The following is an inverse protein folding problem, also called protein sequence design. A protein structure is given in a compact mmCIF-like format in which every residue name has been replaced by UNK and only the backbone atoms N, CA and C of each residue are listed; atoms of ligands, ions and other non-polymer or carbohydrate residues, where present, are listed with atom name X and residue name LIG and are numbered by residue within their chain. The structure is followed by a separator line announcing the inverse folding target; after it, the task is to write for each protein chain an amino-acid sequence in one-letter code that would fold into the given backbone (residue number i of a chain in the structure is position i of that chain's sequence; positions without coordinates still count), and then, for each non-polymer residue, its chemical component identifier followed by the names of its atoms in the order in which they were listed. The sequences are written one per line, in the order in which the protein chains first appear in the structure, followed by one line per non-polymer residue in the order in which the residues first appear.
data_IF_169882826679
#
_entry.id   IF_169882826679
#
_cell.length_a   1.000
_cell.length_b   1.000
_cell.length_c   1.000
_cell.angle_alpha   90.00
_cell.angle_beta   90.00
_cell.angle_gamma   90.00
#
_symmetry.space_group_name_H-M   'P 1'
#
loop_
_entity.id
_entity.type
_entity.pdbx_description
1 polymer ?
#
# COMPACT_ATOMS: atom_id res chain seq x y z
N UNK A 1 -29.08 4.60 6.31
CA UNK A 1 -27.72 4.33 5.56
C UNK A 1 -27.16 4.20 6.68
N UNK A 2 -25.95 3.15 6.43
CA UNK A 2 -25.10 2.38 6.94
C UNK A 2 -24.12 3.36 7.33
N UNK A 3 -23.65 3.46 8.52
CA UNK A 3 -22.75 4.49 9.32
C UNK A 3 -21.27 4.08 8.43
N UNK A 4 -20.57 5.27 7.85
CA UNK A 4 -19.41 4.70 7.04
C UNK A 4 -18.06 4.14 7.55
N UNK A 5 -18.54 4.07 8.98
CA UNK A 5 -16.81 3.00 9.81
C UNK A 5 -17.94 1.42 9.24
N UNK A 6 -19.28 1.36 8.94
CA UNK A 6 -20.08 -0.09 8.66
C UNK A 6 -19.56 -0.65 7.57
N UNK A 7 -19.76 0.15 6.64
CA UNK A 7 -19.33 0.18 5.11
C UNK A 7 -18.04 0.18 4.43
N UNK A 8 -16.98 0.50 5.52
CA UNK A 8 -15.52 -0.14 5.38
C UNK A 8 -15.12 -0.66 6.04
N UNK A 9 -15.57 -1.56 7.31
CA UNK A 9 -15.65 -3.10 7.65
C UNK A 9 -15.99 -4.16 6.35
N UNK A 10 -17.36 -3.88 5.98
CA UNK A 10 -17.49 -4.77 5.06
C UNK A 10 -16.76 -4.81 3.84
N UNK A 11 -16.00 -4.01 2.81
CA UNK A 11 -15.30 -3.51 1.68
C UNK A 11 -13.92 -4.01 2.62
N UNK A 12 -13.57 -4.23 4.00
CA UNK A 12 -12.35 -4.51 4.22
C UNK A 12 -12.28 -6.31 4.50
N UNK A 13 -14.21 -7.15 4.35
CA UNK A 13 -13.87 -8.30 4.37
C UNK A 13 -13.45 -9.16 3.33
N UNK A 14 -14.15 -8.55 1.72
CA UNK A 14 -13.94 -8.88 0.97
C UNK A 14 -12.05 -8.38 -0.28
N UNK A 15 -11.16 -9.51 0.01
CA UNK A 15 -10.43 -8.97 -0.86
C UNK A 15 -10.16 -8.98 -2.66
N UNK A 16 -10.50 -7.56 -2.96
CA UNK A 16 -10.97 -7.40 -3.99
C UNK A 16 -10.82 -6.14 -4.81
N UNK A 17 -10.03 -5.82 -6.28
CA UNK A 17 -10.06 -4.61 -6.76
C UNK A 17 -11.54 -3.68 -6.66
N UNK A 18 -12.15 -4.36 -7.03
CA UNK A 18 -13.60 -3.34 -6.77
C UNK A 18 -13.97 -2.74 -5.56
N UNK A 19 -13.77 -3.43 -4.55
CA UNK A 19 -13.63 -2.98 -3.19
C UNK A 19 -12.66 -2.34 -2.52
N UNK A 20 -11.69 -2.62 -3.07
CA UNK A 20 -9.65 -1.09 -2.91
C UNK A 20 -10.49 -0.19 -3.42
N UNK A 21 -11.35 0.32 -4.30
CA UNK A 21 -11.58 1.11 -5.26
C UNK A 21 -12.70 2.27 -4.63
N UNK A 22 -14.01 1.46 -4.37
CA UNK A 22 -14.56 1.81 -3.39
C UNK A 22 -14.52 2.71 -2.02
N UNK A 23 -13.47 1.58 -1.23
CA UNK A 23 -12.95 2.03 -0.40
C UNK A 23 -11.95 3.11 0.01
N UNK A 24 -11.45 3.02 -1.17
CA UNK A 24 -10.60 4.65 -1.76
C UNK A 24 -11.01 5.95 -1.48
N UNK A 25 -12.62 5.42 -2.20
CA UNK A 25 -13.03 7.00 -2.66
C UNK A 25 -13.83 7.22 -1.02
N UNK A 26 -14.42 6.36 -0.38
CA UNK A 26 -14.94 6.16 0.62
C UNK A 26 -14.10 7.36 1.81
N UNK A 27 -12.63 6.49 1.67
CA UNK A 27 -11.40 7.22 2.44
C UNK A 27 -11.09 8.46 2.39
N UNK A 28 -11.43 9.22 1.00
CA UNK A 28 -10.72 10.43 0.20
C UNK A 28 -12.17 11.03 0.78
N UNK A 29 -13.48 10.95 0.72
CA UNK A 29 -14.67 11.27 1.01
C UNK A 29 -14.16 11.89 2.94
N UNK A 30 -13.99 11.03 3.43
CA UNK A 30 -13.58 11.15 5.19
C UNK A 30 -12.21 11.60 5.55
N UNK A 31 -12.01 12.37 4.79
CA UNK A 31 -10.28 12.78 4.77
C UNK A 31 -9.21 11.98 5.67
N UNK A 32 -9.75 11.00 4.67
CA UNK A 32 -7.84 10.01 5.17
C UNK A 32 -7.74 9.74 6.50
N UNK A 33 -9.19 8.81 7.39
CA UNK A 33 -8.96 8.28 8.57
C UNK A 33 -7.98 7.54 8.82
N UNK A 34 -7.07 7.79 9.50
CA UNK A 34 -5.89 7.42 9.51
C UNK A 34 -5.72 5.57 10.26
N UNK A 35 -6.85 5.07 11.12
CA UNK A 35 -6.69 4.07 11.59
C UNK A 35 -7.15 2.88 10.04
N UNK A 36 -8.23 3.32 9.29
CA UNK A 36 -8.47 3.00 8.43
C UNK A 36 -7.56 2.80 7.06
N UNK A 37 -6.81 3.81 6.68
CA UNK A 37 -5.83 4.32 5.47
C UNK A 37 -4.69 2.78 5.62
N UNK A 38 -4.01 2.94 7.21
CA UNK A 38 -3.34 1.43 7.12
C UNK A 38 -3.95 0.04 6.72
N UNK A 39 -4.86 -0.31 7.03
CA UNK A 39 -5.84 -1.29 6.58
C UNK A 39 -5.58 -1.26 5.70
N UNK A 40 -6.55 -0.38 4.62
CA UNK A 40 -6.12 -0.29 3.15
C UNK A 40 -4.89 -0.32 2.65
N UNK A 41 -4.43 -0.02 2.71
CA UNK A 41 -2.96 -0.18 2.38
C UNK A 41 -2.25 -1.20 2.38
N UNK A 42 -2.67 -2.22 3.80
CA UNK A 42 -2.00 -3.54 4.10
C UNK A 42 -2.77 -4.21 2.95
N UNK A 43 -3.87 -3.95 2.74
CA UNK A 43 -5.17 -5.17 1.91
C UNK A 43 -4.84 -5.08 0.33
N UNK A 44 -4.44 -3.45 0.03
CA UNK A 44 -3.70 -3.21 -1.17
C UNK A 44 -2.37 -3.75 -1.59
N UNK A 45 -1.94 -3.76 -0.64
CA UNK A 45 -0.11 -4.59 -1.60
C UNK A 45 -0.33 -5.85 -1.12
N UNK A 46 -1.41 -6.33 -0.02
CA UNK A 46 -1.34 -8.51 -0.26
C UNK A 46 -1.75 -8.58 -1.57
N UNK A 47 -2.99 -7.82 -1.85
CA UNK A 47 -4.12 -8.21 -2.89
C UNK A 47 -3.14 -8.12 -4.41
N UNK A 48 -2.17 -6.89 -4.39
CA UNK A 48 -1.31 -6.80 -5.77
C UNK A 48 -0.25 -8.59 -5.48
N UNK A 49 0.37 -8.48 -4.30
CA UNK A 49 1.21 -10.16 -4.21
C UNK A 49 0.38 -10.99 -4.86
N UNK A 50 -0.76 -11.22 -4.31
CA UNK A 50 -1.77 -12.45 -5.05
C UNK A 50 -1.85 -12.56 -5.87
N UNK A 51 -2.09 -11.39 -6.61
CA UNK A 51 -2.36 -11.73 -8.24
C UNK A 51 -0.86 -11.62 -9.11
N UNK A 52 -0.33 -10.96 -9.16
CA UNK A 52 0.82 -10.66 -9.54
C UNK A 52 1.86 -11.35 -9.16
N UNK A 53 1.87 -12.49 -7.69
CA UNK A 53 3.09 -13.28 -7.29
C UNK A 53 2.24 -14.28 -6.72
N UNK A 54 1.51 -14.70 -7.20
CA UNK A 54 0.73 -16.45 -6.73
C UNK A 54 1.22 -17.64 -6.64
N UNK A 55 2.68 -17.42 -7.13
CA UNK A 55 3.66 -18.74 -6.61
C UNK A 55 4.90 -17.89 -5.96
N UNK A 56 4.87 -17.56 -4.62
CA UNK A 56 5.80 -16.65 -3.61
C UNK A 56 6.98 -17.91 -3.39
N UNK A 57 6.21 -19.16 -3.32
CA UNK A 57 6.98 -20.20 -3.46
C UNK A 57 8.16 -20.79 -4.13
N UNK A 58 7.48 -20.21 -5.34
CA UNK A 58 8.68 -20.44 -6.70
C UNK A 58 9.69 -19.36 -6.63
N UNK A 59 9.33 -18.21 -5.95
CA UNK A 59 10.29 -17.15 -6.01
C UNK A 59 11.21 -17.40 -4.47
N UNK A 60 11.04 -18.08 -3.60
CA UNK A 60 11.75 -18.22 -2.85
C UNK A 60 12.97 -19.39 -2.93
N UNK A 61 12.69 -19.83 -4.10
CA UNK A 61 13.94 -21.35 -4.85
C UNK A 61 14.57 -20.72 -5.81
N UNK A 62 13.80 -20.20 -6.72
CA UNK A 62 14.76 -19.35 -8.36
C UNK A 62 15.12 -18.18 -7.79
N UNK A 63 16.52 -17.79 -8.44
CA UNK A 63 16.85 -16.68 -8.80
C UNK A 63 16.67 -15.08 -9.15
N UNK A 64 15.16 -15.16 -9.14
CA UNK A 64 14.71 -13.92 -9.01
C UNK A 64 14.32 -12.83 -8.05
N UNK A 65 15.28 -12.15 -7.63
CA UNK A 65 15.61 -11.34 -6.84
C UNK A 65 14.38 -10.18 -7.23
N UNK A 66 13.45 -10.11 -6.30
CA UNK A 66 12.45 -9.16 -7.03
C UNK A 66 12.94 -7.55 -7.08
N UNK A 67 13.46 -7.25 -7.91
CA UNK A 67 14.33 -5.63 -8.47
C UNK A 67 13.29 -4.66 -8.57
N UNK A 68 13.72 -3.85 -7.72
CA UNK A 68 13.01 -2.47 -7.80
C UNK A 68 12.15 -1.89 -8.48
N UNK A 69 12.10 -3.17 -10.12
CA UNK A 69 10.87 -2.67 -11.09
C UNK A 69 9.52 -3.38 -10.59
N UNK A 70 10.09 -4.75 -10.07
CA UNK A 70 9.10 -5.27 -9.55
C UNK A 70 8.14 -4.61 -8.64
N UNK A 71 8.10 -3.47 -7.52
CA UNK A 71 8.27 -2.55 -7.03
C UNK A 71 7.09 -1.48 -7.75
N UNK A 72 7.90 -0.83 -8.38
CA UNK A 72 7.49 0.01 -9.34
C UNK A 72 6.04 0.00 -10.09
N UNK A 73 6.02 -1.35 -10.35
CA UNK A 73 4.71 -2.23 -10.95
C UNK A 73 3.60 -1.72 -9.64
N UNK A 74 3.75 -2.95 -8.69
CA UNK A 74 2.91 -2.70 -7.43
C UNK A 74 2.31 -0.86 -7.68
N UNK A 75 3.08 0.24 -7.79
CA UNK A 75 2.92 1.60 -7.98
C UNK A 75 2.09 2.08 -8.77
N UNK A 76 2.38 1.74 -10.06
CA UNK A 76 1.78 1.61 -10.87
C UNK A 76 0.18 1.61 -10.95
N UNK A 77 0.34 0.17 -9.99
CA UNK A 77 -1.53 -0.32 -9.95
C UNK A 77 -2.03 0.76 -8.40
N UNK A 78 -1.34 1.45 -7.64
CA UNK A 78 -1.81 2.19 -6.57
C UNK A 78 -2.60 3.45 -7.21
N UNK A 79 -1.83 4.11 -8.19
CA UNK A 79 -2.01 4.95 -8.87
C UNK A 79 -3.78 5.14 -9.41
N UNK A 80 -4.58 3.63 -9.62
CA UNK A 80 -5.75 3.61 -10.12
C UNK A 80 -6.29 4.07 -8.98
N UNK A 81 -5.92 3.87 -7.79
CA UNK A 81 -6.89 4.30 -6.77
C UNK A 81 -6.65 5.62 -5.86
N UNK A 82 -5.14 5.73 -5.74
CA UNK A 82 -4.90 7.36 -5.04
C UNK A 82 -3.81 7.62 -6.07
N UNK A 83 -3.82 9.13 -6.04
CA UNK A 83 -3.00 10.15 -6.82
C UNK A 83 -1.47 9.91 -6.45
N UNK A 84 -0.84 9.20 -6.60
CA UNK A 84 0.44 8.95 -5.83
C UNK A 84 1.79 10.09 -7.00
N UNK A 85 2.12 10.83 -6.20
CA UNK A 85 2.76 12.35 -6.71
C UNK A 85 4.48 11.57 -6.33
N UNK A 86 4.97 11.24 -5.47
CA UNK A 86 6.30 10.54 -5.11
C UNK A 86 6.18 9.16 -4.97
N UNK A 87 7.43 8.27 -5.23
CA UNK A 87 8.05 7.14 -5.01
C UNK A 87 9.09 7.24 -4.80
N UNK A 88 9.78 6.39 -3.55
CA UNK A 88 11.29 5.86 -3.38
C UNK A 88 10.83 4.37 -3.10
N UNK A 89 12.02 4.06 -3.14
CA UNK A 89 12.35 2.45 -3.39
C UNK A 89 14.01 2.81 -2.31
N UNK A 90 13.91 2.39 -1.34
CA UNK A 90 15.32 2.12 -0.17
C UNK A 90 15.03 0.81 -0.22
N UNK A 91 16.39 0.17 -0.41
CA UNK A 91 17.24 -1.31 -0.02
C UNK A 91 18.38 -0.75 1.51
N UNK A 92 17.71 -0.80 2.60
CA UNK A 92 18.55 -1.02 3.70
C UNK A 92 18.58 -1.71 4.98
N UNK A 93 19.92 -2.68 5.44
CA UNK A 93 19.58 -3.55 6.80
C UNK A 93 18.43 -4.62 6.07
N UNK A 94 18.47 -4.89 5.03
CA UNK A 94 17.63 -6.70 4.40
C UNK A 94 16.24 -6.29 4.51
N UNK A 95 15.93 -5.04 4.42
CA UNK A 95 14.52 -4.31 4.46
C UNK A 95 14.64 -3.61 3.35
N UNK A 96 13.71 -3.80 2.57
CA UNK A 96 13.12 -2.96 1.50
C UNK A 96 11.99 -1.90 1.76
N UNK A 97 12.47 -0.66 1.79
CA UNK A 97 11.30 0.43 2.09
C UNK A 97 10.59 1.23 1.07
N UNK A 98 9.35 1.05 1.04
CA UNK A 98 8.60 1.49 -0.03
C UNK A 98 7.55 3.11 0.20
N UNK A 99 8.75 4.19 -0.34
CA UNK A 99 8.04 6.04 0.54
C UNK A 99 7.20 6.06 -0.67
N UNK A 100 5.71 6.40 -0.13
CA UNK A 100 4.56 6.90 -1.21
C UNK A 100 4.06 8.40 -0.38
N UNK A 101 4.28 9.16 -1.54
CA UNK A 101 3.87 10.67 -1.18
C UNK A 101 2.80 10.86 -1.79
N UNK A 102 1.49 10.97 -1.23
CA UNK A 102 0.05 10.85 -1.74
C UNK A 102 -0.43 12.63 -1.80
N UNK A 103 -0.37 13.65 -2.57
CA UNK A 103 -0.54 14.68 -2.42
C UNK A 103 -1.96 15.25 -2.03
N UNK A 104 -2.44 15.46 -1.25
CA UNK A 104 -3.98 16.20 -0.59
C UNK A 104 -3.98 18.16 -0.44
N UNK A 105 -4.81 18.56 -1.47
CA UNK A 105 -4.66 19.87 -0.84
C UNK A 105 -5.66 20.27 -0.16
N UNK A 106 -6.45 19.82 0.23
CA UNK A 106 -7.75 20.02 1.53
C UNK A 106 -7.35 19.27 3.06
N UNK A 107 -6.11 18.81 3.10
CA UNK A 107 -5.04 18.25 4.37
C UNK A 107 -3.59 18.99 4.64
N UNK A 108 -3.93 20.11 5.64
CA UNK A 108 -2.65 21.16 5.83
C UNK A 108 -2.22 20.39 6.52
N UNK A 109 -1.95 18.89 6.89
CA UNK A 109 -1.78 18.11 7.82
C UNK A 109 -0.41 16.68 6.94
N UNK A 110 0.40 16.53 7.63
CA UNK A 110 1.23 15.86 6.68
C UNK A 110 0.84 14.16 7.19
N UNK A 111 0.05 13.36 7.43
CA UNK A 111 -0.10 11.73 7.88
C UNK A 111 1.32 10.54 7.48
N UNK A 112 1.97 10.31 8.17
CA UNK A 112 2.50 9.18 8.09
C UNK A 112 2.23 7.99 8.25
N UNK A 113 1.64 7.00 7.74
CA UNK A 113 1.27 5.83 7.78
C UNK A 113 2.72 4.85 7.44
N UNK A 114 3.02 3.83 8.72
CA UNK A 114 4.13 2.93 8.42
C UNK A 114 3.39 1.39 8.25
N UNK A 115 3.56 0.63 7.62
CA UNK A 115 3.14 -0.61 7.52
C UNK A 115 4.71 -1.41 7.32
N UNK A 116 4.48 -2.56 8.47
CA UNK A 116 5.33 -3.84 7.63
C UNK A 116 4.29 -5.09 7.38
N UNK A 117 5.13 -5.67 6.68
CA UNK A 117 4.37 -6.89 5.92
C UNK A 117 5.39 -8.33 6.84
N UNK A 118 5.45 -8.67 7.86
CA UNK A 118 6.31 -9.61 8.65
C UNK A 118 5.81 -11.00 7.65
N UNK A 119 4.24 -11.35 7.48
CA UNK A 119 4.04 -12.09 7.22
C UNK A 119 4.49 -12.93 5.66
N UNK A 120 5.25 -12.02 4.92
CA UNK A 120 5.73 -12.02 3.79
C UNK A 120 7.75 -12.19 4.06
N UNK A 121 7.84 -12.76 5.03
CA UNK A 121 8.94 -13.06 5.78
C UNK A 121 9.82 -14.19 5.36
N UNK A 122 10.78 -14.71 5.01
CA UNK A 122 11.20 -16.44 4.36
C UNK A 122 9.97 -16.42 2.55
N UNK A 123 9.34 -15.75 2.62
CA UNK A 123 8.90 -15.90 1.30
C UNK A 123 9.53 -14.74 0.25
N UNK A 124 9.92 -13.68 1.14
CA UNK A 124 11.16 -12.51 0.20
C UNK A 124 12.07 -12.45 0.65
N UNK A 125 13.36 -12.11 0.36
CA UNK A 125 14.58 -11.89 0.35
C UNK A 125 14.43 -10.97 1.35
N UNK A 126 14.18 -9.84 1.07
CA UNK A 126 14.42 -8.98 2.35
C UNK A 126 12.96 -8.50 2.58
N UNK A 127 12.70 -8.40 4.12
CA UNK A 127 11.61 -7.62 4.62
C UNK A 127 11.25 -6.91 4.53
N UNK A 128 9.65 -6.58 4.10
CA UNK A 128 8.88 -5.64 3.24
C UNK A 128 8.34 -4.63 4.05
N UNK A 129 9.00 -3.05 4.13
CA UNK A 129 7.99 -2.24 4.68
C UNK A 129 7.61 -0.96 3.29
N UNK A 130 6.29 -0.53 3.78
CA UNK A 130 5.76 0.31 3.12
C UNK A 130 5.70 1.33 3.97
N UNK A 131 5.71 3.00 3.47
CA UNK A 131 5.18 4.08 4.07
C UNK A 131 4.14 4.78 3.25
N UNK A 132 3.84 5.71 3.68
CA UNK A 132 2.87 6.63 2.79
C UNK A 132 2.72 7.77 3.55
N UNK A 133 3.47 8.85 2.97
CA UNK A 133 2.81 10.34 3.28
C UNK A 133 2.10 11.15 2.71
N UNK A 134 0.73 11.46 3.76
CA UNK A 134 0.03 11.51 2.88
C UNK A 134 -0.54 13.28 3.51
N UNK A 135 -0.48 14.18 2.23
CA UNK A 135 -0.48 15.89 2.37
C UNK A 135 0.53 16.78 2.13
N UNK A 136 1.33 17.34 2.29
CA UNK A 136 2.44 17.99 1.98
C UNK A 136 3.63 17.32 1.81
N UNK A 137 3.88 16.81 0.35
CA UNK A 137 5.09 16.16 -0.04
C UNK A 137 6.39 16.88 0.74
N UNK A 138 7.87 16.23 1.98
CA UNK A 138 8.50 17.13 2.03
C UNK A 138 9.39 17.25 1.05
N UNK A 139 9.63 18.80 0.46
CA UNK A 139 10.31 19.24 -0.37
C UNK A 139 11.97 18.64 0.45
N UNK A 140 12.43 17.58 -0.64
CA UNK A 140 14.12 17.44 0.08
C UNK A 140 15.19 18.46 -0.73
#
# INVERSE_FOLDING_TARGET
MPKPEETIRLLLEEADWENCHLLAHLLRGMNYPKAYLKLFFERLTRLYFQEFMPDMGYHRFGCTLMDRMTFELIFKKMNEFFTVHYTQVEYANDTLTLLHGIFCEENNQTLQIDTSFDDFNGLLYPTLQVQFIIGQIPQS
#
